data_IF_615141843515
#
_entry.id   IF_615141843515
#
_cell.length_a   1.000
_cell.length_b   1.000
_cell.length_c   1.000
_cell.angle_alpha   90.00
_cell.angle_beta   90.00
_cell.angle_gamma   90.00
#
_symmetry.space_group_name_H-M   'P 1'
#
loop_
_entity.id
_entity.type
_entity.pdbx_description
1 polymer ?
#
# COMPACT_ATOMS: atom_id res chain seq x y z
N UNK A 1 9.04 -6.11 -2.16
CA UNK A 1 8.98 -5.99 -3.34
C UNK A 1 8.01 -7.73 -3.38
N UNK A 2 6.67 -7.64 -4.83
CA UNK A 2 6.27 -8.68 -5.21
C UNK A 2 6.89 -9.39 -6.03
N UNK A 3 7.53 -11.08 -5.95
CA UNK A 3 8.11 -11.36 -6.97
C UNK A 3 6.96 -12.47 -7.32
N UNK A 4 6.89 -12.89 -8.60
CA UNK A 4 6.54 -13.25 -9.56
C UNK A 4 7.58 -14.74 -10.04
N UNK A 5 7.45 -15.58 -10.29
CA UNK A 5 8.12 -17.14 -10.84
C UNK A 5 7.03 -17.69 -11.62
N UNK A 6 7.94 -17.85 -13.14
CA UNK A 6 7.29 -18.67 -14.61
C UNK A 6 6.49 -19.77 -14.49
N UNK A 7 7.11 -20.43 -12.86
CA UNK A 7 6.47 -21.90 -12.52
C UNK A 7 5.08 -21.75 -12.08
N UNK A 8 4.62 -20.43 -11.44
CA UNK A 8 3.44 -19.93 -10.97
C UNK A 8 2.38 -19.30 -11.80
N UNK A 9 2.79 -18.90 -13.31
CA UNK A 9 2.08 -18.78 -13.74
C UNK A 9 1.00 -19.53 -14.31
N UNK A 10 -0.41 -19.27 -14.47
CA UNK A 10 -1.64 -19.76 -14.40
C UNK A 10 -1.85 -19.51 -15.95
N UNK A 11 -2.41 -20.67 -16.64
CA UNK A 11 -2.63 -20.38 -18.23
C UNK A 11 -1.64 -19.59 -18.86
N UNK A 12 -0.40 -19.99 -18.87
CA UNK A 12 0.61 -19.94 -19.88
C UNK A 12 0.01 -20.11 -21.45
N UNK A 13 -0.03 -18.52 -21.95
CA UNK A 13 -0.58 -19.05 -23.43
C UNK A 13 -1.62 -19.29 -23.87
N UNK A 14 -2.51 -19.00 -23.08
CA UNK A 14 -4.02 -18.35 -23.19
C UNK A 14 -4.23 -17.11 -23.78
N UNK A 15 -4.96 -17.37 -25.38
CA UNK A 15 -5.08 -16.01 -26.06
C UNK A 15 -6.30 -15.37 -25.76
N UNK A 16 -7.07 -15.41 -24.51
CA UNK A 16 -8.36 -14.99 -23.73
C UNK A 16 -7.78 -14.01 -22.57
N UNK A 17 -6.84 -14.13 -22.48
CA UNK A 17 -6.22 -12.69 -21.18
C UNK A 17 -6.14 -11.29 -21.88
N UNK A 18 -6.66 -10.24 -21.14
CA UNK A 18 -6.93 -9.09 -21.90
C UNK A 18 -5.25 -8.57 -22.23
N UNK A 19 -4.53 -7.74 -23.17
CA UNK A 19 -3.58 -8.09 -23.29
C UNK A 19 -2.61 -7.23 -22.46
N UNK A 20 -1.50 -7.82 -22.05
CA UNK A 20 -0.81 -7.61 -21.08
C UNK A 20 -0.99 -7.81 -19.74
N UNK A 21 -1.98 -8.77 -19.41
CA UNK A 21 -2.62 -9.71 -18.17
C UNK A 21 -1.72 -11.12 -18.00
N UNK A 22 -1.10 -11.13 -16.96
CA UNK A 22 -0.78 -12.80 -16.62
C UNK A 22 -1.39 -13.15 -15.07
N UNK A 23 -1.72 -14.11 -15.09
CA UNK A 23 -2.31 -14.73 -13.71
C UNK A 23 -1.02 -15.33 -12.81
N UNK A 24 -1.39 -15.20 -12.08
CA UNK A 24 -0.21 -16.00 -11.20
C UNK A 24 -0.97 -16.70 -9.80
N UNK A 25 -0.54 -18.14 -9.52
CA UNK A 25 -0.92 -19.15 -8.86
C UNK A 25 -0.39 -18.68 -7.19
N UNK A 26 0.51 -18.43 -7.08
CA UNK A 26 0.98 -17.51 -5.83
C UNK A 26 1.79 -16.17 -6.60
N UNK A 27 2.36 -15.90 -5.32
CA UNK A 27 3.51 -14.32 -5.34
C UNK A 27 3.91 -14.83 -3.82
N UNK A 28 5.95 -14.50 -4.20
CA UNK A 28 6.77 -14.02 -3.28
C UNK A 28 6.50 -12.84 -2.48
N UNK A 29 6.70 -12.57 -1.12
CA UNK A 29 6.87 -11.11 -0.78
C UNK A 29 8.26 -11.53 -0.21
N UNK A 30 9.38 -10.72 -0.89
CA UNK A 30 10.94 -11.03 -0.23
C UNK A 30 11.21 -10.06 0.38
N UNK A 31 10.71 -9.33 0.71
CA UNK A 31 10.77 -8.03 1.83
C UNK A 31 9.96 -8.55 2.77
N UNK A 32 10.68 -8.20 4.44
CA UNK A 32 9.79 -8.12 5.72
C UNK A 32 9.16 -7.03 5.71
N UNK A 33 8.94 -6.64 4.93
CA UNK A 33 8.73 -4.84 5.01
C UNK A 33 6.81 -4.54 4.66
N UNK A 34 6.39 -3.47 5.78
CA UNK A 34 5.34 -3.38 5.57
C UNK A 34 4.78 -3.31 3.89
N UNK A 35 2.99 -3.70 3.14
CA UNK A 35 2.76 -3.59 2.72
C UNK A 35 1.35 -2.51 1.99
N UNK A 36 0.88 -2.83 1.24
CA UNK A 36 -0.92 -2.21 1.24
C UNK A 36 -1.72 -3.36 0.37
N UNK A 37 -2.99 -3.17 1.03
CA UNK A 37 -3.82 -3.97 0.53
C UNK A 37 -4.72 -3.53 -0.14
N UNK A 38 -5.53 -2.65 -1.19
CA UNK A 38 -6.09 -1.61 -1.37
C UNK A 38 -7.30 -2.59 -2.38
N UNK A 39 -8.57 -1.60 -1.89
CA UNK A 39 -9.65 -1.96 -2.49
C UNK A 39 -9.95 -0.86 -3.36
N UNK A 40 -9.56 -0.83 -5.05
CA UNK A 40 -10.40 0.07 -6.29
C UNK A 40 -11.68 -0.28 -6.87
N UNK A 41 -12.40 0.73 -6.75
CA UNK A 41 -13.26 0.68 -7.13
C UNK A 41 -13.54 1.11 -9.01
N UNK A 42 -14.24 0.50 -9.74
CA UNK A 42 -14.04 1.35 -11.35
C UNK A 42 -15.77 1.40 -11.57
N UNK A 43 -16.00 2.44 -12.17
CA UNK A 43 -17.39 2.36 -12.22
C UNK A 43 -17.90 2.91 -13.30
N UNK A 44 -18.39 2.39 -14.29
CA UNK A 44 -18.39 2.65 -15.69
C UNK A 44 -20.03 3.42 -16.03
N UNK A 45 -21.07 4.00 -15.02
CA UNK A 45 -22.16 4.73 -14.70
C UNK A 45 -23.00 3.85 -14.91
N UNK A 46 -22.76 2.47 -15.38
CA UNK A 46 -23.88 1.01 -15.87
C UNK A 46 -23.34 0.09 -14.51
N UNK A 47 -22.35 -0.49 -14.01
CA UNK A 47 -21.76 -0.81 -13.14
C UNK A 47 -20.41 -0.63 -12.21
N UNK A 48 -20.43 -0.55 -10.86
CA UNK A 48 -19.44 -0.75 -10.38
C UNK A 48 -18.54 -1.93 -10.16
N UNK A 49 -17.17 -2.03 -10.13
CA UNK A 49 -16.66 -3.69 -10.66
C UNK A 49 -15.43 -2.64 -9.22
N UNK A 50 -15.08 -4.11 -7.62
CA UNK A 50 -14.37 -4.21 -6.99
C UNK A 50 -13.20 -4.77 -7.46
N UNK A 51 -12.20 -4.33 -7.56
CA UNK A 51 -10.84 -5.57 -7.28
C UNK A 51 -9.68 -4.69 -6.19
N UNK A 52 -9.37 -5.68 -5.57
CA UNK A 52 -7.80 -6.18 -4.56
C UNK A 52 -6.42 -5.65 -5.31
N UNK A 53 -6.12 -4.66 -5.05
CA UNK A 53 -4.60 -4.60 -5.36
C UNK A 53 -3.94 -4.47 -4.49
N UNK A 54 -2.76 -5.51 -4.41
CA UNK A 54 -1.64 -5.49 -3.79
C UNK A 54 -0.17 -4.35 -4.37
N UNK A 55 -0.15 -3.43 -3.20
CA UNK A 55 0.87 -2.39 -3.33
C UNK A 55 2.05 -2.72 -2.69
N UNK A 56 3.51 -2.91 -2.89
CA UNK A 56 4.75 -3.11 -2.03
C UNK A 56 5.53 -1.93 -1.47
N UNK A 57 4.94 -0.61 -1.85
CA UNK A 57 5.80 0.44 -1.26
C UNK A 57 5.12 1.71 -1.27
N UNK A 58 5.71 3.08 -0.50
CA UNK A 58 4.72 4.33 -0.77
C UNK A 58 4.71 5.06 -2.01
N UNK A 59 6.12 4.85 -2.35
CA UNK A 59 5.59 5.78 -4.25
C UNK A 59 5.24 4.86 -4.98
N UNK A 60 4.27 3.56 -4.93
CA UNK A 60 3.78 3.13 -5.50
C UNK A 60 2.19 3.00 -5.36
N UNK A 61 1.88 3.50 -3.94
CA UNK A 61 0.56 3.85 -3.70
C UNK A 61 0.13 5.35 -3.62
N UNK A 62 1.23 6.27 -3.61
CA UNK A 62 1.23 7.77 -4.20
C UNK A 62 0.66 7.83 -5.87
N UNK A 63 1.58 6.89 -6.24
CA UNK A 63 0.69 6.56 -7.96
C UNK A 63 -1.03 6.30 -8.14
N UNK A 64 -1.03 5.46 -7.55
CA UNK A 64 -2.41 4.61 -7.61
C UNK A 64 -3.37 5.79 -7.14
N UNK A 65 -2.92 6.50 -5.62
CA UNK A 65 -3.72 7.92 -4.97
C UNK A 65 -3.89 9.20 -5.95
N UNK A 66 -2.27 9.09 -6.95
CA UNK A 66 -2.74 10.53 -7.82
C UNK A 66 -3.05 9.80 -9.27
N UNK A 67 -3.48 8.48 -9.31
CA UNK A 67 -4.51 7.89 -10.76
C UNK A 67 -5.67 7.67 -9.87
N UNK A 68 -6.20 8.07 -9.24
CA UNK A 68 -7.71 8.24 -9.03
C UNK A 68 -8.68 9.21 -9.76
N UNK A 69 -9.82 8.95 -10.06
CA UNK A 69 -10.71 9.95 -11.22
C UNK A 69 -12.21 10.01 -10.70
N UNK A 70 -12.87 10.52 -11.33
CA UNK A 70 -14.52 10.40 -11.24
C UNK A 70 -14.93 8.75 -10.70
N UNK A 71 -14.41 7.91 -12.47
CA UNK A 71 -14.76 6.89 -12.71
C UNK A 71 -13.89 5.27 -11.91
N UNK A 72 -12.68 5.47 -11.09
CA UNK A 72 -12.15 5.02 -10.62
C UNK A 72 -11.67 5.40 -9.20
N UNK A 73 -11.62 5.03 -7.99
CA UNK A 73 -11.35 5.97 -6.95
C UNK A 73 -10.84 4.37 -6.12
N UNK A 74 -10.19 4.78 -4.38
CA UNK A 74 -10.29 3.59 -3.49
C UNK A 74 -11.17 3.78 -2.65
N UNK A 75 -11.75 3.03 -2.61
CA UNK A 75 -12.91 2.56 -1.43
C UNK A 75 -12.30 2.23 -0.01
N UNK A 76 -11.10 0.89 -0.37
CA UNK A 76 -10.61 0.88 1.36
C UNK A 76 -8.86 0.58 0.85
N UNK A 77 -8.14 0.70 2.12
CA UNK A 77 -7.19 0.71 2.15
C UNK A 77 -6.65 0.48 3.82
N UNK A 78 -5.13 -0.91 3.16
CA UNK A 78 -5.07 -1.57 4.81
C UNK A 78 -3.49 -1.76 4.42
N UNK A 79 -3.43 -1.35 5.86
CA UNK A 79 -1.88 -1.58 6.16
C UNK A 79 -1.14 -3.28 6.48
N UNK A 80 -0.71 -3.88 5.84
CA UNK A 80 -0.04 -5.23 6.29
C UNK A 80 1.48 -4.90 6.82
N UNK A 81 1.23 -5.46 8.13
CA UNK A 81 2.35 -4.81 9.12
C UNK A 81 3.12 -6.06 9.11
N UNK A 82 4.53 -6.17 9.32
CA UNK A 82 5.08 -7.43 10.16
C UNK A 82 5.38 -7.22 11.36
N UNK A 83 5.30 -8.77 12.34
CA UNK A 83 5.67 -8.86 13.53
C UNK A 83 6.49 -7.86 14.24
N UNK A 84 7.56 -7.73 13.45
CA UNK A 84 8.58 -6.84 14.43
C UNK A 84 8.36 -5.39 14.05
N UNK A 85 7.09 -4.75 13.47
CA UNK A 85 6.36 -3.81 13.63
C UNK A 85 5.77 -3.88 14.39
N UNK A 86 4.88 -4.44 14.56
CA UNK A 86 3.30 -4.20 15.10
C UNK A 86 3.17 -4.81 16.59
N UNK A 87 4.76 -5.23 17.40
CA UNK A 87 4.75 -5.70 18.45
C UNK A 87 4.01 -6.96 19.21
N UNK A 88 3.31 -7.72 17.78
CA UNK A 88 2.04 -8.82 18.45
C UNK A 88 2.80 -9.62 17.99
N UNK A 89 4.31 -9.58 17.28
CA UNK A 89 5.03 -11.31 16.94
C UNK A 89 4.54 -11.86 15.40
N UNK A 90 3.22 -11.45 14.67
CA UNK A 90 3.33 -12.07 13.72
C UNK A 90 2.25 -10.86 12.49
N UNK A 91 2.17 -11.31 11.68
CA UNK A 91 1.37 -10.74 10.83
C UNK A 91 0.15 -10.29 10.90
N UNK A 92 -0.29 -8.53 10.67
CA UNK A 92 -1.41 -8.05 10.53
C UNK A 92 -1.73 -7.39 9.64
N UNK A 93 -2.86 -7.03 9.09
CA UNK A 93 -3.62 -6.42 8.40
C UNK A 93 -4.94 -5.41 8.92
N UNK A 94 -4.28 -4.01 8.68
CA UNK A 94 -5.59 -3.42 9.77
C UNK A 94 -5.67 -2.50 8.88
N UNK A 95 -6.91 -2.10 9.05
CA UNK A 95 -7.47 -0.63 8.19
C UNK A 95 -6.20 0.68 8.47
N UNK A 96 -6.11 1.37 6.94
CA UNK A 96 -5.34 2.59 7.36
C UNK A 96 -5.71 3.86 7.32
N UNK A 97 -5.53 4.55 8.26
CA UNK A 97 -5.85 5.67 8.47
C UNK A 97 -5.09 6.62 7.83
N UNK A 98 -3.83 6.69 7.95
CA UNK A 98 -2.79 7.56 7.64
C UNK A 98 -1.31 7.19 6.83
N UNK A 99 -0.92 8.01 6.58
CA UNK A 99 0.85 7.45 6.19
C UNK A 99 1.31 9.05 6.11
N UNK A 100 2.49 9.23 6.68
CA UNK A 100 3.32 10.69 7.08
C UNK A 100 5.00 10.05 6.38
N UNK A 101 4.96 10.68 5.40
CA UNK A 101 6.62 10.79 5.12
C UNK A 101 7.51 11.77 5.86
N UNK A 102 8.50 10.73 7.06
CA UNK A 102 9.01 11.76 7.78
C UNK A 102 10.67 11.99 7.34
N UNK A 103 10.71 13.32 7.22
CA UNK A 103 11.89 14.16 6.54
C UNK A 103 13.18 14.98 7.66
N UNK A 104 14.28 15.08 7.08
CA UNK A 104 15.20 15.70 8.16
C UNK A 104 15.20 16.89 8.10
N UNK A 105 15.70 17.55 8.12
CA UNK A 105 16.12 19.25 7.97
C UNK A 105 16.90 19.76 6.49
N UNK A 106 17.24 18.52 5.69
CA UNK A 106 16.87 18.75 4.26
C UNK A 106 16.20 18.33 3.53
N UNK A 107 15.02 18.15 4.34
CA UNK A 107 14.17 17.47 3.13
C UNK A 107 14.40 15.94 2.59
N UNK A 108 15.39 15.14 2.96
CA UNK A 108 15.33 13.67 2.85
C UNK A 108 14.45 13.07 3.72
N UNK A 109 13.95 11.73 2.84
CA UNK A 109 13.56 11.02 3.72
C UNK A 109 13.91 9.89 4.32
N UNK A 110 13.07 10.08 5.76
CA UNK A 110 14.25 8.96 6.62
C UNK A 110 13.53 7.88 6.93
N UNK A 111 12.04 7.63 6.59
CA UNK A 111 10.97 6.88 6.91
C UNK A 111 9.79 6.74 6.39
N UNK A 112 8.54 5.66 7.09
CA UNK A 112 7.23 6.47 7.10
C UNK A 112 6.67 6.23 8.69
N UNK A 113 5.85 7.13 8.49
CA UNK A 113 4.75 6.66 10.27
C UNK A 113 3.78 6.43 9.13
N UNK A 114 2.78 5.60 9.66
CA UNK A 114 1.67 4.94 9.40
C UNK A 114 0.46 5.01 10.58
N UNK A 115 -0.32 5.15 10.63
CA UNK A 115 -1.64 5.13 11.46
C UNK A 115 -2.94 4.22 10.96
N UNK A 116 -3.47 3.39 11.62
CA UNK A 116 -4.05 2.30 11.96
C UNK A 116 -5.46 2.78 12.75
N UNK A 117 -6.12 1.71 11.95
CA UNK A 117 -7.85 1.91 13.05
C UNK A 117 -7.59 1.89 14.38
N UNK A 118 -8.06 2.14 15.75
CA UNK A 118 -7.71 1.72 17.03
C UNK A 118 -6.14 2.81 17.04
N UNK A 119 -5.81 3.59 16.44
CA UNK A 119 -5.19 4.94 16.82
C UNK A 119 -3.72 4.66 16.98
N UNK A 120 -3.51 3.13 16.75
CA UNK A 120 -2.14 2.22 16.69
C UNK A 120 -1.28 2.79 15.47
N UNK A 121 0.05 3.45 15.69
CA UNK A 121 1.01 3.68 14.51
C UNK A 121 2.05 3.29 14.66
N UNK A 122 2.68 2.97 13.77
CA UNK A 122 3.95 2.30 13.44
C UNK A 122 5.02 3.04 12.20
N UNK A 123 5.86 3.00 12.98
CA UNK A 123 7.02 3.73 11.80
C UNK A 123 8.55 2.79 11.27
N UNK A 124 8.30 2.98 10.06
CA UNK A 124 9.94 2.49 9.39
C UNK A 124 10.91 2.90 9.80
N UNK A 125 11.36 4.50 10.05
CA UNK A 125 12.08 5.28 10.06
C UNK A 125 13.18 4.77 11.58
N UNK A 126 14.55 4.50 10.99
CA UNK A 126 15.32 4.36 12.15
C UNK A 126 15.27 5.21 13.22
N UNK A 127 15.07 6.85 13.10
CA UNK A 127 15.50 7.72 14.01
C UNK A 127 14.42 7.51 15.18
N UNK A 128 15.26 7.03 16.02
CA UNK A 128 14.61 7.35 17.83
C UNK A 128 15.34 8.26 18.37
N UNK A 129 16.58 8.78 18.00
CA UNK A 129 16.91 9.39 18.36
C UNK A 129 18.19 10.41 17.36
N UNK A 130 17.76 11.86 16.87
CA UNK A 130 18.19 12.62 16.45
C UNK A 130 18.29 13.85 16.77
N UNK A 131 18.92 14.80 17.82
CA UNK A 131 18.29 16.12 18.05
C UNK A 131 18.34 16.88 16.85
N UNK A 132 18.15 16.54 15.18
CA UNK A 132 17.30 16.99 14.15
C UNK A 132 16.36 17.63 13.92
N UNK A 133 15.62 18.60 13.53
CA UNK A 133 14.45 19.18 13.13
C UNK A 133 14.04 18.42 12.19
N UNK A 134 13.02 17.35 12.59
CA UNK A 134 12.24 16.54 11.59
C UNK A 134 10.68 17.24 11.17
N UNK A 135 10.38 16.91 10.05
CA UNK A 135 9.27 17.59 9.50
C UNK A 135 8.29 16.30 9.10
N UNK A 136 7.08 16.08 8.89
CA UNK A 136 6.38 15.07 8.41
C UNK A 136 4.96 15.93 7.08
N UNK A 137 4.96 14.94 6.49
CA UNK A 137 4.30 14.97 5.02
C UNK A 137 3.66 14.45 5.07
N UNK A 138 1.90 14.74 4.68
CA UNK A 138 1.15 13.90 4.63
C UNK A 138 1.34 13.04 3.27
N UNK A 139 1.22 11.67 2.91
CA UNK A 139 1.12 10.71 1.63
C UNK A 139 -0.39 10.38 1.67
N UNK A 140 -0.80 10.17 2.53
CA UNK A 140 -2.17 9.19 2.32
C UNK A 140 -3.03 9.83 3.68
N UNK A 141 -3.95 9.97 3.73
CA UNK A 141 -5.37 10.36 4.44
C UNK A 141 -6.37 9.77 4.07
N UNK A 142 -7.09 8.47 4.86
CA UNK A 142 -8.45 8.32 4.47
C UNK A 142 -9.64 8.60 4.59
N UNK A 143 -9.62 9.98 5.01
CA UNK A 143 -10.69 10.73 5.11
C UNK A 143 -10.51 12.17 3.46
N UNK A 144 -9.19 12.16 3.12
CA UNK A 144 -9.02 12.90 1.73
C UNK A 144 -8.78 11.97 0.78
N UNK A 145 -8.42 10.36 0.69
CA UNK A 145 -8.35 9.85 -0.61
C UNK A 145 -9.12 8.44 -0.73
N UNK A 146 -9.92 8.12 0.20
CA UNK A 146 -10.95 6.80 0.27
C UNK A 146 -12.35 7.91 0.13
N UNK A 147 -13.17 6.99 -0.96
CA UNK A 147 -14.61 7.34 -1.10
C UNK A 147 -15.31 6.26 -0.78
N UNK A 148 -16.34 6.16 0.24
CA UNK A 148 -16.91 4.99 0.09
C UNK A 148 -18.62 5.52 -0.19
#
# INVERSE_FOLDING_TARGET
MFKTSRNAELLPGLSTAPDGVQFWSYVELEMTWPWFYLQIVEDDGNAAFRSMLMVPSVPLLEQVIAAQTEHAWLEQAYLVSPGHMNEVGRWLMEPLLEILSIRDAQGSELGHQYRVEGDRTYSTSACQSLGSRISKHVIFSAALHLRG
#
